data_IF_496390621724
#
_entry.id   IF_496390621724
#
_cell.length_a   1.000
_cell.length_b   1.000
_cell.length_c   1.000
_cell.angle_alpha   90.00
_cell.angle_beta   90.00
_cell.angle_gamma   90.00
#
_symmetry.space_group_name_H-M   'P 1'
#
loop_
_entity.id
_entity.type
_entity.pdbx_description
1 polymer ?
#
# COMPACT_ATOMS: atom_id res chain seq x y z
N UNK A 1 16.35 0.47 16.11
CA UNK A 1 15.89 1.99 16.12
C UNK A 1 14.17 2.03 15.04
N UNK A 2 14.73 1.67 13.75
CA UNK A 2 13.34 1.78 13.16
C UNK A 2 12.09 1.03 13.47
N UNK A 3 12.53 0.02 13.47
CA UNK A 3 11.71 -1.49 13.90
C UNK A 3 10.81 -0.51 15.50
N UNK A 4 11.38 -0.18 16.53
CA UNK A 4 10.55 0.12 18.14
C UNK A 4 9.84 1.04 17.50
N UNK A 5 10.29 2.04 16.76
CA UNK A 5 9.16 3.22 16.58
C UNK A 5 8.12 3.06 15.69
N UNK A 6 7.88 1.93 14.66
CA UNK A 6 6.80 1.19 14.06
C UNK A 6 6.14 0.51 14.93
N UNK A 7 6.64 -0.23 15.99
CA UNK A 7 5.46 -1.33 16.88
C UNK A 7 5.27 -0.28 17.99
N UNK A 8 5.30 0.89 18.02
CA UNK A 8 4.54 1.82 18.75
C UNK A 8 4.31 2.52 18.45
N UNK A 9 3.60 2.28 17.16
CA UNK A 9 2.44 3.32 16.16
C UNK A 9 3.20 3.93 15.22
N UNK A 10 4.03 4.01 15.21
CA UNK A 10 5.03 5.53 14.46
C UNK A 10 5.17 5.18 12.82
N UNK A 11 4.32 6.25 12.02
CA UNK A 11 4.82 5.91 10.66
C UNK A 11 6.05 6.96 9.82
N UNK A 12 7.16 6.10 9.39
CA UNK A 12 7.89 6.24 8.33
C UNK A 12 7.66 6.65 7.25
N UNK A 13 8.40 8.13 7.25
CA UNK A 13 8.31 8.09 5.62
C UNK A 13 9.72 8.87 5.06
N UNK A 14 10.35 8.12 3.56
CA UNK A 14 11.28 8.07 3.55
C UNK A 14 10.81 8.59 2.13
N UNK A 15 11.72 10.23 1.60
CA UNK A 15 11.48 10.55 -0.08
C UNK A 15 12.79 10.00 -0.83
N UNK A 16 12.36 9.74 -2.29
CA UNK A 16 13.13 8.98 -3.14
C UNK A 16 13.84 7.62 -2.64
N UNK A 17 13.13 6.79 -2.36
CA UNK A 17 13.40 5.79 -1.52
C UNK A 17 14.08 4.67 -2.41
N UNK A 18 13.42 4.39 -3.58
CA UNK A 18 13.84 3.44 -4.48
C UNK A 18 15.10 3.94 -5.17
N UNK A 19 15.95 3.45 -5.25
CA UNK A 19 16.91 4.17 -6.44
C UNK A 19 16.77 3.76 -7.83
N UNK A 20 16.03 2.26 -8.31
CA UNK A 20 15.51 2.02 -9.28
C UNK A 20 14.32 2.65 -9.81
N UNK A 21 13.52 3.55 -8.99
CA UNK A 21 12.23 3.87 -8.70
C UNK A 21 11.82 4.20 -10.67
N UNK A 22 12.43 4.78 -10.93
CA UNK A 22 12.43 5.54 -12.81
C UNK A 22 12.20 3.98 -13.38
N UNK A 23 12.73 2.99 -13.58
CA UNK A 23 12.42 1.41 -14.08
C UNK A 23 11.34 1.04 -13.70
N UNK A 24 10.95 1.00 -12.48
CA UNK A 24 10.06 0.53 -12.37
C UNK A 24 8.81 1.28 -12.46
N UNK A 25 8.77 2.99 -12.38
CA UNK A 25 7.56 3.74 -13.13
C UNK A 25 7.63 3.40 -14.32
N UNK A 26 8.76 3.29 -15.33
CA UNK A 26 8.51 2.87 -16.72
C UNK A 26 7.44 1.57 -17.31
N UNK A 27 7.95 0.42 -16.04
CA UNK A 27 7.67 -1.33 -16.36
C UNK A 27 6.36 -1.02 -16.00
N UNK A 28 5.45 -0.51 -14.85
CA UNK A 28 4.44 -0.38 -14.13
C UNK A 28 2.82 -0.94 -15.24
N UNK A 29 3.29 0.11 -16.74
CA UNK A 29 2.36 0.01 -17.31
C UNK A 29 2.34 -1.16 -18.49
N UNK A 30 3.18 -2.19 -18.63
CA UNK A 30 3.49 -3.29 -19.30
C UNK A 30 2.98 -4.37 -18.31
N UNK A 31 2.85 -4.56 -17.12
CA UNK A 31 2.85 -5.60 -15.86
C UNK A 31 0.99 -5.85 -16.37
N UNK A 32 1.02 -6.93 -16.14
CA UNK A 32 -0.59 -8.09 -16.06
C UNK A 32 -1.09 -7.60 -14.65
N UNK A 33 -2.36 -6.40 -15.14
CA UNK A 33 -3.19 -6.35 -13.77
C UNK A 33 -4.52 -7.42 -14.04
N UNK A 34 -4.62 -8.37 -12.81
CA UNK A 34 -5.85 -9.14 -12.58
C UNK A 34 -6.97 -7.97 -11.29
N UNK A 35 -8.23 -8.56 -11.73
CA UNK A 35 -9.01 -7.67 -10.97
C UNK A 35 -8.71 -8.58 -9.25
N UNK A 36 -8.42 -7.87 -8.24
CA UNK A 36 -9.02 -8.26 -6.97
C UNK A 36 -9.89 -7.76 -6.25
N UNK A 37 -10.80 -8.78 -5.96
CA UNK A 37 -12.17 -8.48 -5.27
C UNK A 37 -11.54 -8.75 -3.79
N UNK A 38 -11.25 -7.93 -3.25
CA UNK A 38 -11.12 -7.96 -1.17
C UNK A 38 -12.59 -8.38 -0.83
N UNK A 39 -12.55 -9.09 0.00
CA UNK A 39 -13.59 -9.28 0.82
C UNK A 39 -13.33 -8.15 1.62
N UNK A 40 -13.99 -7.32 2.37
CA UNK A 40 -14.15 -6.74 3.41
C UNK A 40 -14.80 -7.41 4.76
N UNK A 41 -14.39 -8.28 5.51
CA UNK A 41 -14.66 -8.75 6.20
C UNK A 41 -15.46 -8.12 7.70
N UNK A 42 -14.88 -7.21 7.24
CA UNK A 42 -16.19 -6.02 8.62
C UNK A 42 -17.20 -5.74 8.60
N UNK A 43 -17.65 -5.49 7.21
CA UNK A 43 -19.59 -5.40 7.26
C UNK A 43 -20.70 -6.57 6.85
N UNK A 44 -20.68 -7.61 7.76
CA UNK A 44 -21.55 -8.67 8.07
C UNK A 44 -22.31 -8.69 6.58
N UNK A 45 -21.58 -9.77 5.85
CA UNK A 45 -22.21 -10.77 5.10
C UNK A 45 -22.73 -9.47 3.64
N UNK A 46 -22.26 -8.46 3.62
CA UNK A 46 -22.12 -7.64 2.02
C UNK A 46 -20.89 -7.81 1.59
N UNK A 47 -20.50 -8.53 0.64
CA UNK A 47 -19.32 -8.78 0.05
C UNK A 47 -19.44 -7.59 -0.68
N UNK A 48 -18.73 -6.31 -0.32
CA UNK A 48 -18.73 -5.02 -1.22
C UNK A 48 -16.93 -5.41 -1.43
N UNK A 49 -16.73 -5.24 -2.40
CA UNK A 49 -15.41 -5.65 -3.11
C UNK A 49 -14.84 -4.52 -3.53
N UNK A 50 -13.52 -3.74 -2.94
CA UNK A 50 -13.35 -2.65 -3.92
C UNK A 50 -12.80 -3.17 -5.08
N UNK A 51 -13.44 -2.11 -6.02
CA UNK A 51 -12.75 -2.62 -7.64
C UNK A 51 -10.92 -2.27 -7.63
N UNK A 52 -10.29 -3.05 -7.54
CA UNK A 52 -8.79 -3.06 -7.40
C UNK A 52 -8.05 -3.91 -8.12
N UNK A 53 -7.27 -3.78 -8.67
CA UNK A 53 -6.28 -4.72 -10.17
C UNK A 53 -4.57 -4.43 -9.53
N UNK A 54 -4.56 -5.74 -9.40
CA UNK A 54 -2.75 -5.97 -8.69
C UNK A 54 -2.22 -6.76 -9.72
N UNK A 55 -0.68 -6.56 -9.70
CA UNK A 55 -0.71 -7.65 -10.49
C UNK A 55 0.01 -9.04 -9.52
N UNK A 56 0.69 -9.81 -10.26
CA UNK A 56 1.31 -10.87 -9.36
C UNK A 56 2.23 -10.37 -8.55
N UNK A 57 2.42 -11.51 -7.58
CA UNK A 57 3.95 -10.81 -6.51
C UNK A 57 5.44 -10.66 -7.36
N UNK A 58 5.63 -9.63 -7.28
CA UNK A 58 7.12 -9.17 -8.13
C UNK A 58 7.76 -10.80 -8.51
N UNK A 59 8.13 -11.33 -7.31
CA UNK A 59 9.38 -12.67 -7.74
C UNK A 59 8.91 -13.14 -8.30
N UNK A 60 7.60 -13.23 -8.99
CA UNK A 60 7.42 -14.52 -10.54
C UNK A 60 7.63 -13.70 -11.14
N UNK A 61 7.10 -12.20 -11.46
CA UNK A 61 7.09 -11.34 -13.01
C UNK A 61 8.37 -10.29 -13.02
N UNK A 62 8.86 -10.67 -12.03
CA UNK A 62 10.45 -9.52 -12.10
C UNK A 62 11.31 -9.97 -11.44
N UNK A 63 11.60 -10.71 -11.08
CA UNK A 63 12.61 -10.82 -9.71
C UNK A 63 13.78 -10.12 -9.27
N UNK A 64 14.50 -9.56 -10.35
CA UNK A 64 15.12 -8.51 -10.49
C UNK A 64 14.81 -7.27 -9.72
N UNK A 65 13.58 -6.86 -10.07
CA UNK A 65 13.27 -5.66 -9.23
C UNK A 65 12.42 -6.25 -8.41
N UNK A 66 11.87 -7.13 -7.72
CA UNK A 66 11.79 -7.78 -6.68
C UNK A 66 12.71 -7.78 -5.67
N UNK A 67 14.46 -8.40 -5.63
CA UNK A 67 14.84 -8.61 -4.71
C UNK A 67 16.16 -7.14 -4.91
N UNK A 68 15.75 -6.47 -5.22
CA UNK A 68 16.14 -4.78 -5.62
C UNK A 68 15.47 -4.27 -4.44
N UNK A 69 14.20 -4.25 -4.28
CA UNK A 69 12.60 -3.87 -3.61
C UNK A 69 13.52 -4.06 -2.02
N UNK A 70 13.91 -5.34 -2.06
CA UNK A 70 13.66 -6.13 -0.60
C UNK A 70 15.25 -5.58 -0.07
N UNK A 71 15.83 -5.58 -0.99
CA UNK A 71 17.37 -5.36 0.09
C UNK A 71 17.49 -3.51 -0.09
N UNK A 72 16.98 -3.18 -0.56
CA UNK A 72 16.57 -1.91 0.02
C UNK A 72 15.39 -1.34 1.26
N UNK A 73 14.56 -2.28 1.68
CA UNK A 73 13.58 -2.42 2.45
C UNK A 73 14.85 -3.11 3.93
N UNK A 74 15.81 -4.00 3.58
CA UNK A 74 16.31 -4.57 4.48
C UNK A 74 17.52 -4.00 4.78
N UNK A 75 17.92 -2.73 4.25
CA UNK A 75 19.02 -1.51 4.75
C UNK A 75 18.47 -1.04 5.80
N UNK A 76 17.03 -0.60 6.14
CA UNK A 76 16.19 0.23 7.04
C UNK A 76 16.57 -1.15 8.85
N UNK A 77 16.56 -2.15 8.50
CA UNK A 77 16.28 -2.82 9.59
C UNK A 77 17.60 -3.83 9.59
N UNK A 78 18.10 -4.27 11.22
CA UNK A 78 19.01 -4.69 11.73
C UNK A 78 18.68 -6.80 11.54
N UNK A 79 17.51 -6.63 11.73
CA UNK A 79 16.81 -8.01 11.95
C UNK A 79 16.45 -8.22 10.19
N UNK A 80 16.67 -9.92 10.07
CA UNK A 80 16.20 -10.52 8.64
C UNK A 80 14.83 -10.27 8.55
N UNK A 81 14.90 -9.66 7.12
CA UNK A 81 13.49 -9.68 6.65
C UNK A 81 13.27 -11.07 6.28
N UNK A 82 11.77 -11.60 6.73
CA UNK A 82 11.19 -12.87 6.14
C UNK A 82 9.76 -12.55 5.28
N UNK A 83 9.35 -13.69 5.22
CA UNK A 83 8.08 -13.73 4.24
C UNK A 83 7.83 -12.55 3.57
N UNK A 84 8.65 -11.92 2.74
CA UNK A 84 8.50 -10.40 2.18
C UNK A 84 7.96 -10.76 0.68
N UNK A 85 6.99 -9.80 0.44
CA UNK A 85 5.99 -9.84 -0.67
C UNK A 85 6.01 -8.41 -1.10
N UNK A 86 6.01 -7.98 -2.31
CA UNK A 86 5.38 -7.10 -3.01
C UNK A 86 4.72 -7.04 -4.53
N UNK A 87 3.48 -6.09 -4.99
CA UNK A 87 3.14 -6.17 -5.93
C UNK A 87 2.66 -4.48 -6.50
N UNK A 88 1.99 -4.07 -7.57
CA UNK A 88 1.91 -3.52 -7.97
C UNK A 88 0.17 -3.18 -7.99
N UNK A 89 -0.51 -2.39 -7.05
CA UNK A 89 -2.11 -1.98 -7.48
C UNK A 89 -1.81 -0.98 -8.39
N UNK A 90 -3.01 -0.79 -8.97
CA UNK A 90 -3.64 -0.37 -10.13
C UNK A 90 -5.39 -0.03 -9.46
N UNK A 91 -5.61 1.36 -9.36
CA UNK A 91 -7.52 1.91 -9.03
C UNK A 91 -7.34 3.15 -10.29
N UNK A 92 -8.55 2.86 -10.90
CA UNK A 92 -9.34 2.77 -12.21
C UNK A 92 -10.34 3.55 -11.21
N UNK A 93 -10.51 4.93 -11.61
CA UNK A 93 -11.47 5.63 -11.19
C UNK A 93 -12.77 5.92 -11.75
N UNK A 94 -13.07 5.26 -13.19
CA UNK A 94 -14.17 5.12 -13.73
C UNK A 94 -15.14 3.81 -13.01
N UNK A 95 -13.75 2.90 -12.71
CA UNK A 95 -14.72 1.43 -11.85
C UNK A 95 -14.83 1.83 -10.26
N UNK A 96 -14.29 2.49 -9.42
CA UNK A 96 -14.77 3.51 -8.45
C UNK A 96 -16.03 4.12 -8.54
N UNK A 97 -15.69 4.90 -9.62
CA UNK A 97 -17.43 6.11 -9.52
C UNK A 97 -18.63 4.58 -9.69
N UNK A 98 -18.81 3.85 -10.63
CA UNK A 98 -19.34 2.87 -10.85
C UNK A 98 -19.71 2.08 -9.45
N UNK A 99 -19.02 1.95 -8.84
CA UNK A 99 -19.54 1.57 -6.90
C UNK A 99 -20.27 2.45 -6.48
N UNK A 100 -21.69 2.02 -5.75
CA UNK A 100 -22.72 2.66 -4.99
C UNK A 100 -21.36 3.31 -3.72
N UNK A 101 -20.55 2.82 -3.21
CA UNK A 101 -19.85 2.58 -1.89
C UNK A 101 -19.07 4.31 -2.18
N UNK A 102 -18.46 4.08 -3.38
CA UNK A 102 -17.51 5.18 -3.59
C UNK A 102 -17.65 6.40 -4.35
N UNK A 103 -18.66 6.30 -4.74
CA UNK A 103 -20.05 7.47 -5.43
C UNK A 103 -19.52 8.67 -5.32
N UNK A 104 -19.54 8.72 -3.75
CA UNK A 104 -19.47 10.06 -3.19
C UNK A 104 -18.22 10.15 -1.70
N UNK A 105 -17.57 9.18 -1.98
CA UNK A 105 -16.41 8.90 -0.63
C UNK A 105 -14.73 8.67 -1.61
N UNK A 106 -14.18 9.41 -0.85
CA UNK A 106 -13.05 9.33 -1.08
C UNK A 106 -12.03 8.35 -0.31
N UNK A 107 -12.98 7.99 0.51
CA UNK A 107 -11.80 6.91 1.22
C UNK A 107 -12.67 5.30 1.35
N UNK A 108 -11.30 4.72 1.17
CA UNK A 108 -11.72 3.51 0.50
C UNK A 108 -12.34 2.78 1.87
N UNK A 109 -11.85 1.49 2.28
CA UNK A 109 -12.22 0.67 3.73
C UNK A 109 -11.38 0.78 5.15
N UNK A 110 -11.77 0.79 5.74
CA UNK A 110 -10.90 0.56 6.91
C UNK A 110 -10.22 -0.61 6.96
N UNK A 111 -9.15 -0.91 7.35
CA UNK A 111 -8.76 -2.93 7.42
C UNK A 111 -7.02 -2.24 7.79
N UNK A 112 -6.74 -3.72 8.30
CA UNK A 112 -5.54 -3.85 8.72
C UNK A 112 -5.03 -4.89 8.09
N UNK A 113 -3.56 -5.23 7.58
CA UNK A 113 -2.76 -6.71 7.15
C UNK A 113 -2.38 -7.33 7.96
N UNK A 114 -2.04 -8.50 7.60
CA UNK A 114 -2.06 -9.90 8.29
C UNK A 114 -0.03 -9.90 8.78
N UNK A 115 0.32 -9.29 7.42
CA UNK A 115 1.98 -8.94 7.96
C UNK A 115 2.41 -8.19 9.87
N UNK A 116 3.55 -8.20 9.69
CA UNK A 116 3.96 -7.43 11.05
C UNK A 116 4.28 -6.07 10.15
N UNK A 117 5.03 -5.68 8.97
CA UNK A 117 4.97 -4.50 8.59
C UNK A 117 4.65 -4.04 7.24
N UNK A 118 3.81 -3.21 6.81
CA UNK A 118 3.60 -2.09 5.62
C UNK A 118 4.32 -1.61 5.37
N UNK A 119 4.34 -1.64 3.57
CA UNK A 119 5.16 -0.56 2.82
C UNK A 119 4.10 0.18 1.82
N UNK A 120 4.10 1.07 0.89
CA UNK A 120 3.31 1.80 0.18
C UNK A 120 4.44 2.82 -0.28
N UNK A 121 4.38 2.74 -1.78
CA UNK A 121 5.31 3.75 -2.52
C UNK A 121 4.24 3.78 -3.87
N UNK A 122 3.73 5.39 -3.55
CA UNK A 122 3.01 5.96 -4.94
C UNK A 122 4.15 6.28 -5.92
N UNK A 123 3.09 5.85 -6.91
CA UNK A 123 3.71 6.35 -8.12
C UNK A 123 3.58 7.78 -8.75
N UNK A 124 2.21 8.04 -8.83
CA UNK A 124 1.51 9.75 -8.51
C UNK A 124 1.68 10.35 -7.35
N UNK A 125 1.70 11.79 -7.98
CA UNK A 125 1.77 12.99 -7.10
C UNK A 125 0.11 13.12 -6.74
N UNK A 126 -0.07 13.10 -5.93
CA UNK A 126 -1.63 13.86 -4.99
C UNK A 126 -1.69 14.34 -3.72
N UNK A 127 -2.78 15.29 -3.39
CA UNK A 127 -2.82 15.78 -2.97
C UNK A 127 -4.04 15.13 -1.73
N UNK A 128 -5.07 15.00 -2.37
CA UNK A 128 -6.22 14.23 -2.16
C UNK A 128 -6.25 12.55 -2.07
N UNK A 129 -5.75 12.44 -2.79
CA UNK A 129 -5.44 10.66 -3.09
C UNK A 129 -3.95 10.59 -1.85
N UNK A 130 -3.88 8.98 -1.55
CA UNK A 130 -3.34 8.50 -0.36
C UNK A 130 -3.34 7.60 0.68
N UNK A 131 -3.00 7.67 1.89
CA UNK A 131 -3.45 6.80 2.67
C UNK A 131 -3.38 6.81 4.21
N UNK A 132 -4.66 6.98 4.32
CA UNK A 132 -4.64 7.10 5.95
C UNK A 132 -5.52 6.37 7.10
N UNK A 133 -4.63 6.83 8.35
CA UNK A 133 -4.77 6.31 9.11
C UNK A 133 -5.68 6.61 10.25
N UNK A 134 -5.97 5.45 11.08
CA UNK A 134 -7.30 5.48 12.39
C UNK A 134 -6.41 5.01 13.23
N UNK A 135 -7.25 5.52 14.54
CA UNK A 135 -6.98 5.21 15.95
C UNK A 135 -8.08 3.56 15.46
N UNK A 136 -9.24 3.47 15.15
CA UNK A 136 -10.15 2.52 15.68
C UNK A 136 -10.56 2.11 13.99
N UNK A 137 -10.72 1.17 14.05
CA UNK A 137 -11.61 0.46 12.27
C UNK A 137 -13.04 1.10 11.79
N UNK A 138 -13.79 2.03 12.91
CA UNK A 138 -15.21 2.21 13.26
C UNK A 138 -15.05 3.79 13.18
N UNK A 139 -13.39 4.63 13.31
CA UNK A 139 -13.67 5.98 12.92
C UNK A 139 -13.85 6.40 11.14
N UNK A 140 -14.25 7.22 11.23
CA UNK A 140 -14.99 8.16 10.04
C UNK A 140 -13.89 9.53 9.84
N UNK A 141 -13.24 9.47 10.77
CA UNK A 141 -12.42 10.72 10.72
C UNK A 141 -10.64 9.65 10.70
N UNK A 142 -9.94 9.89 9.48
CA UNK A 142 -8.63 9.74 10.02
C UNK A 142 -7.52 10.73 11.01
N UNK A 143 -6.87 9.96 11.87
CA UNK A 143 -5.68 10.66 12.45
C UNK A 143 -4.86 11.39 11.68
N UNK A 144 -4.24 10.96 10.44
CA UNK A 144 -3.64 11.17 9.66
C UNK A 144 -3.58 10.20 8.36
N UNK A 145 -3.75 11.87 7.53
CA UNK A 145 -3.43 11.56 5.87
C UNK A 145 -1.92 12.02 5.00
N UNK A 146 -1.17 10.34 4.62
CA UNK A 146 -0.25 11.21 3.86
C UNK A 146 -0.49 10.93 3.06
N UNK A 147 -1.03 12.18 1.71
CA UNK A 147 -0.97 12.60 0.60
C UNK A 147 0.32 11.44 -0.31
N UNK A 148 -0.23 11.06 -1.64
CA UNK A 148 0.68 10.57 -2.60
C UNK A 148 1.80 11.46 -3.08
N UNK A 149 2.77 10.90 -2.95
CA UNK A 149 4.30 11.56 -3.67
C UNK A 149 4.89 10.27 -3.88
N UNK A 150 5.19 11.05 -5.55
CA UNK A 150 6.30 9.56 -6.50
C UNK A 150 7.68 8.94 -5.17
N UNK A 151 7.84 8.02 -4.98
CA UNK A 151 8.84 7.52 -4.80
C UNK A 151 9.33 8.02 -3.40
N UNK A 152 8.21 8.61 -2.58
CA UNK A 152 8.07 8.03 -1.14
C UNK A 152 7.60 7.16 -0.28
N UNK A 153 8.29 6.16 0.04
CA UNK A 153 7.75 4.49 0.97
C UNK A 153 7.35 5.83 2.06
N UNK A 154 5.98 5.02 2.44
CA UNK A 154 5.40 5.24 3.97
C UNK A 154 5.45 3.76 4.81
N UNK A 155 6.28 3.42 5.52
CA UNK A 155 5.76 2.33 6.34
C UNK A 155 5.56 2.45 7.88
N UNK A 156 4.87 1.04 8.18
CA UNK A 156 4.23 0.92 9.19
C UNK A 156 3.96 -0.11 9.81
N UNK A 157 3.06 -0.49 11.11
CA UNK A 157 2.83 -1.33 11.38
C UNK A 157 1.65 -2.14 10.82
N UNK A 158 1.62 -3.37 10.26
CA UNK A 158 0.72 -3.75 9.02
C UNK A 158 -0.52 -3.76 10.07
N UNK A 159 -0.77 -3.81 11.42
CA UNK A 159 -1.89 -4.31 12.56
C UNK A 159 -2.48 -2.55 12.20
N UNK A 160 -2.05 -1.52 12.00
CA UNK A 160 -2.59 -0.21 12.13
C UNK A 160 -3.95 -0.19 11.48
N UNK A 161 -4.57 0.23 11.69
CA UNK A 161 -6.14 0.48 10.67
C UNK A 161 -5.59 1.57 9.93
N UNK A 162 -6.11 1.38 8.31
CA UNK A 162 -5.83 2.21 7.28
C UNK A 162 -6.88 1.98 6.39
N UNK A 163 -6.91 2.97 5.21
CA UNK A 163 -7.82 3.16 4.43
C UNK A 163 -6.98 3.45 3.15
N UNK A 164 -7.11 3.63 1.71
CA UNK A 164 -6.50 4.18 0.86
C UNK A 164 -7.40 5.26 0.48
N UNK A 165 -6.80 6.43 0.30
CA UNK A 165 -7.65 7.49 -0.27
C UNK A 165 -7.26 7.51 -1.50
N UNK A 166 -9.03 7.97 -2.12
CA UNK A 166 -8.65 8.26 -3.36
C UNK A 166 -8.88 9.72 -4.14
N UNK A 167 -7.84 10.03 -5.00
CA UNK A 167 -8.00 11.26 -5.90
C UNK A 167 -8.81 11.02 -7.48
N UNK A 168 -10.11 11.47 -7.20
CA UNK A 168 -10.85 11.38 -8.69
C UNK A 168 -10.31 12.13 -9.41
N UNK A 169 -9.91 12.96 -9.55
CA UNK A 169 -8.74 13.91 -10.93
C UNK A 169 -8.35 13.05 -11.38
N UNK A 170 -7.58 12.01 -10.95
CA UNK A 170 -6.67 10.91 -11.72
C UNK A 170 -8.00 9.49 -12.30
N UNK A 171 -7.42 9.25 -13.80
CA UNK A 171 -7.97 8.40 -14.15
C UNK A 171 -7.32 6.60 -13.60
N UNK A 172 -6.42 6.80 -13.87
CA UNK A 172 -5.19 6.18 -13.23
C UNK A 172 -4.79 6.34 -11.99
N UNK A 173 -4.33 5.50 -10.99
CA UNK A 173 -3.36 5.64 -10.03
C UNK A 173 -2.69 4.04 -9.26
N UNK A 174 -1.46 4.17 -9.46
CA UNK A 174 -0.32 2.96 -9.28
C UNK A 174 0.21 3.16 -7.61
N UNK A 175 0.10 2.38 -7.10
CA UNK A 175 0.94 1.72 -6.16
C UNK A 175 1.56 0.73 -5.73
N UNK A 176 3.53 1.01 -5.27
CA UNK A 176 3.52 -0.21 -4.69
C UNK A 176 3.53 -0.94 -3.78
N UNK A 177 2.78 -2.01 -3.45
CA UNK A 177 2.63 -2.62 -1.97
C UNK A 177 3.68 -3.50 -1.42
N UNK A 178 3.91 -3.28 0.24
CA UNK A 178 5.41 -3.98 0.66
C UNK A 178 4.69 -4.89 1.72
N UNK A 179 4.84 -6.05 1.67
CA UNK A 179 4.50 -6.57 2.99
C UNK A 179 5.83 -7.61 3.54
N UNK A 180 5.82 -7.25 5.21
CA UNK A 180 6.53 -8.02 5.41
C UNK A 180 6.72 -8.52 6.75
N UNK A 181 7.46 -9.47 6.91
CA UNK A 181 7.88 -9.93 8.84
C UNK A 181 9.08 -9.92 8.96
N UNK A 182 10.19 -9.58 10.11
CA UNK A 182 11.25 -9.28 10.68
C UNK A 182 11.60 -10.76 11.71
N UNK A 183 12.78 -11.26 11.36
CA UNK A 183 12.71 -12.79 12.79
C UNK A 183 12.87 -11.95 14.04
N UNK A 184 12.36 -12.75 14.52
CA UNK A 184 12.54 -12.33 16.03
C UNK A 184 14.18 -12.84 16.29
N UNK A 185 14.47 -11.27 17.04
CA UNK A 185 15.89 -12.01 17.49
C UNK A 185 16.23 -12.23 18.75
N UNK A 186 16.23 -13.80 18.90
CA UNK A 186 16.19 -14.89 19.51
C UNK A 186 17.50 -13.79 21.06
#
# INVERSE_FOLDING_TARGET
MIKNLIQQGSIITLIHFLHNYKELDEKKERYTYDPMYQPCAHYGNRFQAQPTWETEELNKIDLDMFESIKDQIQKLFVEKITKFKCRIRLTLTSELKKSVQFKNNHMGFVHHDTTQFAGIIPFDQSFEGGTAFFENEWDKVPDIVYGSWPNRLILYNAQRNHAACHDFTFEKRYCLLIFFNLNETT
#
